data_IF_449609070114
#
_entry.id   IF_449609070114
#
_cell.length_a   1.000
_cell.length_b   1.000
_cell.length_c   1.000
_cell.angle_alpha   90.00
_cell.angle_beta   90.00
_cell.angle_gamma   90.00
#
_symmetry.space_group_name_H-M   'P 1'
#
loop_
_entity.id
_entity.type
_entity.pdbx_description
1 polymer ?
#
# COMPACT_ATOMS: atom_id res chain seq x y z
N UNK A 1 8.63 17.39 11.89
CA UNK A 1 9.50 15.85 12.06
C UNK A 1 8.52 14.77 11.23
N UNK A 2 8.74 14.40 10.14
CA UNK A 2 8.36 13.03 9.52
C UNK A 2 8.62 11.67 10.33
N UNK A 3 7.90 11.32 11.26
CA UNK A 3 8.23 10.38 12.61
C UNK A 3 7.87 9.25 11.28
N UNK A 4 9.28 8.89 11.02
CA UNK A 4 9.14 7.67 10.25
C UNK A 4 8.27 6.43 10.89
N UNK A 5 7.38 6.02 9.98
CA UNK A 5 6.30 5.25 10.12
C UNK A 5 6.76 3.97 9.57
N UNK A 6 6.78 3.06 9.88
CA UNK A 6 6.66 1.75 8.82
C UNK A 6 5.41 1.22 9.01
N UNK A 7 4.97 0.45 7.98
CA UNK A 7 3.42 0.10 7.70
C UNK A 7 3.90 -1.08 6.84
N UNK A 8 3.88 -2.85 7.17
CA UNK A 8 3.71 -3.37 6.17
C UNK A 8 2.16 -4.03 6.13
N UNK A 9 1.75 -5.13 4.68
CA UNK A 9 1.04 -5.54 4.28
C UNK A 9 0.74 -6.97 3.66
N UNK A 10 0.16 -7.50 4.04
CA UNK A 10 0.04 -8.73 3.45
C UNK A 10 -1.15 -8.52 1.86
N UNK A 11 -0.52 -8.72 0.76
CA UNK A 11 -1.36 -8.31 -0.19
C UNK A 11 -1.24 -9.63 -1.21
N UNK A 12 -2.12 -10.07 -2.04
CA UNK A 12 -2.29 -10.51 -3.22
C UNK A 12 -1.48 -9.70 -4.42
N UNK A 13 -1.30 -10.87 -5.18
CA UNK A 13 0.03 -10.68 -6.02
C UNK A 13 -1.18 -9.30 -6.85
N UNK A 14 -2.39 -9.44 -7.07
CA UNK A 14 -2.98 -8.43 -7.51
C UNK A 14 -2.89 -7.14 -7.64
N UNK A 15 -2.93 -7.03 -5.96
CA UNK A 15 -2.86 -5.70 -5.20
C UNK A 15 -1.59 -5.02 -5.20
N UNK A 16 -0.39 -6.11 -5.18
CA UNK A 16 0.92 -5.70 -5.26
C UNK A 16 0.72 -5.11 -6.83
N UNK A 17 0.92 -6.28 -7.83
CA UNK A 17 0.82 -5.23 -9.38
C UNK A 17 0.07 -3.83 -9.08
N UNK A 18 -1.02 -3.94 -8.58
CA UNK A 18 -1.66 -2.45 -8.70
C UNK A 18 -0.77 -0.95 -7.88
N UNK A 19 -0.43 -1.66 -6.99
CA UNK A 19 0.25 -0.91 -6.22
C UNK A 19 1.51 -0.54 -6.79
N UNK A 20 2.16 -1.11 -7.26
CA UNK A 20 3.63 -0.61 -8.09
C UNK A 20 3.19 0.07 -9.70
N UNK A 21 2.06 -0.69 -10.17
CA UNK A 21 1.37 0.38 -11.28
C UNK A 21 0.88 1.92 -11.11
N UNK A 22 0.22 2.17 -9.83
CA UNK A 22 0.36 3.21 -9.80
C UNK A 22 1.10 4.24 -8.85
N UNK A 23 2.32 3.34 -8.03
CA UNK A 23 3.38 4.01 -7.59
C UNK A 23 4.44 4.95 -9.14
N UNK A 24 4.78 3.93 -10.26
CA UNK A 24 5.26 4.18 -11.19
C UNK A 24 4.36 5.49 -12.32
N UNK A 25 3.22 5.09 -12.13
CA UNK A 25 2.12 6.45 -12.86
C UNK A 25 2.24 7.61 -12.67
N UNK A 26 2.57 7.29 -10.89
CA UNK A 26 2.90 8.52 -10.07
C UNK A 26 4.29 9.46 -10.01
N UNK A 27 5.21 8.73 -10.16
CA UNK A 27 6.78 8.87 -9.88
C UNK A 27 6.38 9.80 -11.82
N UNK A 28 5.64 8.92 -12.73
CA UNK A 28 5.89 9.70 -13.95
C UNK A 28 4.74 11.23 -14.20
N UNK A 29 4.39 11.16 -13.25
CA UNK A 29 3.55 12.38 -13.06
C UNK A 29 2.49 12.53 -13.05
N UNK A 30 1.50 11.47 -13.49
CA UNK A 30 0.27 11.35 -13.48
C UNK A 30 -0.72 10.65 -12.42
N UNK A 31 -2.18 10.09 -12.22
CA UNK A 31 -2.41 9.29 -11.26
C UNK A 31 -2.60 10.06 -10.01
N UNK A 32 -3.20 9.52 -8.96
CA UNK A 32 -3.65 9.91 -7.73
C UNK A 32 -2.31 10.04 -6.71
N UNK A 33 -2.60 11.33 -5.68
CA UNK A 33 -1.64 10.97 -4.87
C UNK A 33 -1.75 10.32 -3.60
N UNK A 34 -2.58 9.51 -3.73
CA UNK A 34 -2.58 8.16 -2.63
C UNK A 34 -2.72 7.47 -3.60
N UNK A 35 -2.72 6.09 -2.41
CA UNK A 35 -3.07 4.47 -3.07
C UNK A 35 -4.37 4.29 -1.78
N UNK A 36 -5.10 3.45 -1.92
CA UNK A 36 -5.94 3.30 -1.03
C UNK A 36 -5.97 1.31 -0.30
N UNK A 37 -5.11 1.12 0.28
CA UNK A 37 -5.05 -0.66 1.07
C UNK A 37 -5.70 -1.13 1.24
N UNK A 38 -6.94 -2.31 1.24
CA UNK A 38 -8.14 -2.62 1.80
C UNK A 38 -7.06 -3.34 3.15
N UNK A 39 -7.71 -3.34 4.19
CA UNK A 39 -6.90 -3.65 5.54
C UNK A 39 -7.72 -5.40 5.38
N UNK A 40 -8.35 -6.14 4.68
CA UNK A 40 -8.77 -7.58 4.53
C UNK A 40 -9.45 -7.95 5.95
N UNK A 41 -9.29 -9.22 6.81
CA UNK A 41 -9.03 -9.82 7.47
C UNK A 41 -8.66 -8.75 8.64
N UNK A 42 -7.81 -7.45 8.65
CA UNK A 42 -6.89 -7.12 9.97
C UNK A 42 -8.31 -5.49 10.11
N UNK A 43 -9.34 -6.01 9.54
CA UNK A 43 -10.72 -5.00 9.47
C UNK A 43 -10.95 -5.07 11.07
N UNK A 44 -10.22 -4.57 11.84
CA UNK A 44 -10.57 -4.49 13.31
C UNK A 44 -12.10 -3.34 13.53
N UNK A 45 -13.20 -3.66 14.06
CA UNK A 45 -13.91 -3.05 14.22
C UNK A 45 -15.33 -3.09 13.23
N UNK A 46 -16.54 -2.22 13.93
CA UNK A 46 -18.21 -2.16 13.35
C UNK A 46 -17.81 -2.01 11.91
N UNK A 47 -16.73 -2.01 11.18
CA UNK A 47 -16.96 -1.03 9.80
C UNK A 47 -16.97 -2.13 8.68
N UNK A 48 -18.12 -1.80 7.57
CA UNK A 48 -18.00 -2.57 6.54
C UNK A 48 -16.81 -2.56 5.61
N UNK A 49 -16.21 -1.67 5.38
CA UNK A 49 -15.15 -1.62 4.63
C UNK A 49 -13.65 -0.90 5.71
N UNK A 50 -12.62 -0.96 5.56
CA UNK A 50 -11.31 0.08 6.27
C UNK A 50 -10.07 -0.25 5.14
N UNK A 51 -10.09 0.87 4.72
CA UNK A 51 -8.73 1.61 3.77
C UNK A 51 -8.00 1.94 4.86
N UNK A 52 -6.14 1.63 4.41
CA UNK A 52 -5.10 2.66 4.73
C UNK A 52 -4.85 3.42 3.32
N UNK A 53 -4.48 4.86 3.78
CA UNK A 53 -4.13 5.36 2.39
C UNK A 53 -2.71 5.83 2.67
N UNK A 54 -2.22 4.96 1.47
CA UNK A 54 -0.71 5.78 1.33
C UNK A 54 -0.42 6.76 0.63
N UNK A 55 0.47 7.68 0.59
CA UNK A 55 0.38 9.21 0.10
C UNK A 55 1.86 9.12 -0.64
N UNK A 56 2.02 9.36 -1.57
CA UNK A 56 3.03 9.07 -2.70
C UNK A 56 4.51 10.35 -2.45
N UNK A 57 4.65 11.01 -1.83
CA UNK A 57 5.64 11.76 -1.69
C UNK A 57 6.07 11.57 -0.75
N UNK A 58 5.33 10.87 0.63
CA UNK A 58 5.61 9.98 2.13
C UNK A 58 6.63 8.94 2.16
N UNK A 59 6.41 8.32 0.72
CA UNK A 59 7.10 7.30 0.77
C UNK A 59 9.11 7.28 0.68
N UNK A 60 9.41 6.85 1.39
CA UNK A 60 10.60 7.20 1.46
C UNK A 60 11.50 5.86 0.63
N UNK A 61 11.22 4.81 1.25
CA UNK A 61 11.65 3.51 0.17
C UNK A 61 10.50 2.32 0.71
N UNK A 62 10.28 1.57 -0.03
CA UNK A 62 9.64 0.27 0.23
C UNK A 62 10.36 -1.07 0.06
N UNK A 63 10.11 -2.22 0.54
CA UNK A 63 10.45 -3.92 -0.12
C UNK A 63 9.44 -4.25 -0.68
N UNK A 64 9.65 -5.83 -1.29
CA UNK A 64 8.54 -6.40 -1.17
C UNK A 64 9.24 -8.34 -1.24
N UNK A 65 8.37 -8.43 -0.02
CA UNK A 65 9.09 -9.83 0.23
C UNK A 65 7.87 -10.96 -0.28
N UNK A 66 8.05 -11.96 -1.31
CA UNK A 66 7.46 -12.54 -1.95
C UNK A 66 7.87 -14.28 -0.80
N UNK A 67 6.49 -14.81 -0.52
CA UNK A 67 6.48 -16.14 0.06
C UNK A 67 6.63 -17.10 -0.77
N UNK A 68 7.13 -17.89 -0.22
CA UNK A 68 7.49 -19.39 -0.95
C UNK A 68 7.06 -20.70 0.04
N UNK A 69 6.18 -21.15 -0.66
CA UNK A 69 5.68 -22.42 -0.11
C UNK A 69 7.08 -23.06 -0.19
N UNK A 70 7.82 -23.66 0.77
CA UNK A 70 8.33 -25.21 1.16
C UNK A 70 7.32 -25.88 1.49
#
# INVERSE_FOLDING_TARGET
>A
MDNGFDKEFDLSKKELNAFIAWYDAKDAGRGASFFAIDKHNNNKGPFSNRKDYVIFNKILTFEVSEYSTK
#
